data_IF_173705587754
#
_entry.id   IF_173705587754
#
_cell.length_a   1.000
_cell.length_b   1.000
_cell.length_c   1.000
_cell.angle_alpha   90.00
_cell.angle_beta   90.00
_cell.angle_gamma   90.00
#
_symmetry.space_group_name_H-M   'P 1'
#
loop_
_entity.id
_entity.type
_entity.pdbx_description
1 polymer ?
#
# COMPACT_ATOMS: atom_id res chain seq x y z
N UNK A 1 -69.38 63.82 -6.11
CA UNK A 1 -70.16 62.73 -5.46
C UNK A 1 -69.53 61.89 -6.65
N UNK A 2 -69.80 60.60 -5.75
CA UNK A 2 -69.29 59.08 -6.11
C UNK A 2 -70.14 58.40 -6.21
N UNK A 3 -70.76 57.62 -7.24
CA UNK A 3 -71.64 56.96 -7.83
C UNK A 3 -71.67 55.48 -7.59
N UNK A 4 -72.73 54.76 -6.69
CA UNK A 4 -72.54 53.41 -6.07
C UNK A 4 -72.27 52.65 -7.11
N UNK A 5 -71.13 51.61 -7.15
CA UNK A 5 -70.59 51.08 -7.94
C UNK A 5 -69.41 51.59 -9.01
N UNK A 6 -69.27 52.47 -8.82
CA UNK A 6 -68.17 53.45 -9.19
C UNK A 6 -66.74 53.13 -8.52
N UNK A 7 -65.48 52.92 -9.20
CA UNK A 7 -64.25 52.02 -8.76
C UNK A 7 -63.70 53.21 -8.79
N UNK A 8 -63.20 53.78 -7.80
CA UNK A 8 -61.73 55.08 -7.52
C UNK A 8 -60.45 53.84 -7.83
N UNK A 9 -59.41 54.45 -8.56
CA UNK A 9 -58.33 54.20 -8.53
C UNK A 9 -57.14 54.89 -7.30
N UNK A 10 -56.34 54.75 -6.29
CA UNK A 10 -55.98 55.47 -5.17
C UNK A 10 -54.65 55.56 -5.86
N UNK A 11 -54.21 56.33 -6.91
CA UNK A 11 -52.98 56.51 -7.74
C UNK A 11 -51.91 55.56 -7.71
N UNK A 12 -50.95 55.64 -8.19
CA UNK A 12 -50.11 54.33 -8.16
C UNK A 12 -49.39 53.57 -7.46
N UNK A 13 -50.30 53.32 -6.51
CA UNK A 13 -50.37 52.20 -5.64
C UNK A 13 -51.20 51.17 -6.33
N UNK A 14 -51.95 51.03 -6.69
CA UNK A 14 -52.46 49.90 -7.70
C UNK A 14 -53.92 49.43 -6.87
N UNK A 15 -54.37 50.13 -5.86
CA UNK A 15 -55.07 49.58 -4.70
C UNK A 15 -57.01 50.94 -5.46
N UNK A 16 -57.49 49.98 -5.37
CA UNK A 16 -59.54 50.36 -6.03
C UNK A 16 -59.89 50.61 -5.11
N UNK A 17 -60.53 51.19 -4.62
CA UNK A 17 -62.29 51.39 -3.84
C UNK A 17 -63.26 51.78 -4.29
N UNK A 18 -64.34 50.32 -4.15
CA UNK A 18 -65.71 50.78 -5.03
C UNK A 18 -66.75 51.12 -3.62
N UNK A 19 -67.66 51.91 -3.71
CA UNK A 19 -68.66 52.43 -2.81
C UNK A 19 -69.67 51.57 -3.24
N UNK A 20 -70.08 50.69 -2.07
CA UNK A 20 -71.79 50.53 -2.24
C UNK A 20 -73.22 51.63 -2.16
N UNK A 21 -74.28 51.59 -2.51
CA UNK A 21 -74.88 52.27 -2.02
C UNK A 21 -75.95 52.45 -0.92
N UNK A 22 -75.63 53.55 -0.43
CA UNK A 22 -75.72 54.08 1.24
C UNK A 22 -76.02 55.37 1.65
N UNK A 23 -76.18 55.68 2.75
CA UNK A 23 -75.89 57.23 3.19
C UNK A 23 -75.31 57.16 4.34
N UNK A 24 -74.35 58.16 3.94
CA UNK A 24 -73.09 58.86 5.06
C UNK A 24 -74.01 60.33 5.51
N UNK A 25 -73.47 60.42 6.77
CA UNK A 25 -74.03 61.68 7.87
C UNK A 25 -73.27 62.83 7.24
N UNK A 26 -73.54 63.89 6.83
CA UNK A 26 -72.27 64.85 6.69
C UNK A 26 -71.29 64.89 7.61
N UNK A 27 -70.29 65.12 6.96
CA UNK A 27 -68.56 65.22 7.64
C UNK A 27 -68.24 63.67 8.41
N UNK A 28 -69.06 62.69 8.44
CA UNK A 28 -68.81 61.45 8.93
C UNK A 28 -67.65 60.69 8.09
N UNK A 29 -66.42 60.65 8.49
CA UNK A 29 -65.61 60.06 8.18
C UNK A 29 -65.39 58.01 8.30
N UNK A 30 -65.39 57.29 7.70
CA UNK A 30 -65.55 55.93 7.84
C UNK A 30 -63.42 55.45 7.44
N UNK A 31 -63.47 54.69 7.98
CA UNK A 31 -61.17 54.60 7.57
C UNK A 31 -61.85 52.75 7.51
N UNK A 32 -61.06 52.51 6.66
CA UNK A 32 -60.80 50.73 6.35
C UNK A 32 -58.97 50.57 6.72
N UNK A 33 -58.27 50.16 7.24
CA UNK A 33 -57.61 49.81 7.12
C UNK A 33 -56.99 48.68 6.28
N UNK A 34 -56.05 49.28 4.99
CA UNK A 34 -55.95 47.76 3.54
C UNK A 34 -54.53 47.94 4.41
N UNK A 35 -54.39 46.85 4.25
CA UNK A 35 -52.81 45.86 4.82
C UNK A 35 -52.32 44.96 3.95
N UNK A 36 -51.56 44.82 3.00
CA UNK A 36 -51.07 43.59 2.40
C UNK A 36 -49.97 43.17 2.79
N UNK A 37 -49.99 42.28 3.88
CA UNK A 37 -48.65 41.62 4.34
C UNK A 37 -48.19 41.13 2.53
N UNK A 38 -47.14 41.37 2.36
CA UNK A 38 -46.18 41.03 0.96
C UNK A 38 -46.07 39.57 1.04
N UNK A 39 -46.96 38.39 0.14
CA UNK A 39 -46.70 37.26 0.09
C UNK A 39 -45.35 37.17 -0.81
N UNK A 40 -44.90 36.08 -0.25
CA UNK A 40 -43.76 35.65 -1.26
C UNK A 40 -43.87 35.45 -2.65
N UNK A 41 -43.47 35.76 -3.29
CA UNK A 41 -43.69 35.99 -4.90
C UNK A 41 -44.26 34.32 -5.02
N UNK A 42 -45.51 34.46 -5.60
CA UNK A 42 -45.77 33.02 -6.48
C UNK A 42 -44.90 32.51 -7.47
N UNK A 43 -43.89 31.85 -7.11
CA UNK A 43 -43.36 30.92 -8.37
C UNK A 43 -43.96 30.49 -9.58
N UNK A 44 -44.91 30.22 -9.07
CA UNK A 44 -46.17 29.21 -9.88
C UNK A 44 -47.14 30.06 -10.49
N UNK A 45 -47.16 31.40 -10.18
CA UNK A 45 -47.99 32.00 -10.83
C UNK A 45 -47.82 32.69 -12.30
N UNK A 46 -48.82 32.67 -13.40
CA UNK A 46 -48.45 32.90 -14.79
C UNK A 46 -47.86 34.68 -14.82
N UNK A 47 -47.04 34.70 -16.06
CA UNK A 47 -46.62 36.23 -15.83
C UNK A 47 -48.13 37.02 -16.72
N UNK A 48 -48.46 36.69 -17.76
CA UNK A 48 -49.87 37.18 -17.75
C UNK A 48 -51.15 36.80 -17.32
N UNK A 49 -51.04 36.37 -15.70
CA UNK A 49 -51.93 36.01 -15.29
C UNK A 49 -53.19 37.40 -14.76
N UNK A 50 -54.34 37.32 -14.63
CA UNK A 50 -55.18 38.44 -14.38
C UNK A 50 -54.54 38.98 -12.89
N UNK A 51 -55.07 40.57 -12.65
CA UNK A 51 -54.88 41.11 -11.72
C UNK A 51 -54.75 40.48 -9.68
N UNK A 52 -53.68 40.23 -9.38
CA UNK A 52 -53.58 39.89 -8.11
C UNK A 52 -53.56 38.16 -8.45
N UNK A 53 -53.23 38.08 -9.80
CA UNK A 53 -53.14 36.32 -9.73
C UNK A 53 -51.73 35.79 -10.36
N UNK A 54 -50.88 37.30 -11.07
CA UNK A 54 -49.85 37.36 -11.78
C UNK A 54 -48.55 37.65 -10.62
N UNK A 55 -47.43 37.04 -10.37
CA UNK A 55 -46.04 37.50 -9.68
C UNK A 55 -46.03 38.70 -9.50
N UNK A 56 -45.94 39.06 -8.44
CA UNK A 56 -45.71 40.45 -7.97
C UNK A 56 -44.44 40.60 -7.67
N UNK A 57 -43.56 41.20 -8.42
CA UNK A 57 -42.37 41.67 -8.21
C UNK A 57 -41.82 42.63 -7.49
N UNK A 58 -40.34 43.14 -6.96
CA UNK A 58 -40.26 44.92 -5.84
C UNK A 58 -40.46 45.65 -7.21
N UNK A 59 -40.53 46.93 -6.64
CA UNK A 59 -40.13 48.03 -7.72
C UNK A 59 -41.48 48.08 -8.69
N UNK A 60 -42.75 47.14 -8.99
CA UNK A 60 -43.55 46.90 -9.85
C UNK A 60 -43.11 46.21 -11.49
N UNK A 61 -41.86 45.89 -10.82
CA UNK A 61 -41.48 45.62 -12.29
C UNK A 61 -42.35 44.58 -13.05
N UNK A 62 -41.93 43.96 -14.04
CA UNK A 62 -43.15 43.51 -15.02
C UNK A 62 -42.25 42.43 -15.91
N UNK A 63 -42.93 40.88 -16.15
CA UNK A 63 -41.98 40.61 -17.20
C UNK A 63 -42.80 40.22 -18.18
N UNK A 64 -42.50 40.36 -19.29
CA UNK A 64 -42.95 40.27 -20.69
C UNK A 64 -42.29 38.79 -21.53
N UNK A 65 -43.18 38.71 -23.02
CA UNK A 65 -42.61 37.96 -23.47
C UNK A 65 -41.08 38.59 -24.20
N UNK A 66 -40.05 37.69 -23.67
CA UNK A 66 -38.72 38.10 -24.66
C UNK A 66 -38.18 37.23 -24.28
N UNK A 67 -36.55 37.48 -24.18
CA UNK A 67 -35.76 36.03 -23.77
C UNK A 67 -34.32 37.04 -23.03
N UNK A 68 -33.40 35.86 -22.38
CA UNK A 68 -32.33 36.55 -22.05
C UNK A 68 -31.41 35.29 -22.16
N UNK A 69 -29.90 35.80 -22.09
CA UNK A 69 -28.56 34.72 -22.24
C UNK A 69 -28.04 34.36 -20.88
N UNK A 70 -27.81 33.17 -20.90
CA UNK A 70 -26.91 32.79 -19.67
C UNK A 70 -25.29 32.06 -20.31
N UNK A 71 -24.35 32.69 -20.01
CA UNK A 71 -23.37 32.30 -20.58
C UNK A 71 -23.59 31.56 -22.05
N UNK A 72 -23.98 32.83 -23.02
CA UNK A 72 -24.19 32.87 -24.12
C UNK A 72 -25.48 32.15 -25.02
N UNK A 73 -26.10 30.96 -23.80
CA UNK A 73 -27.52 30.28 -24.39
C UNK A 73 -28.68 31.09 -24.10
N UNK A 74 -29.68 31.57 -24.79
CA UNK A 74 -30.83 32.09 -24.88
C UNK A 74 -31.85 31.28 -24.21
N UNK A 75 -32.38 31.84 -23.26
CA UNK A 75 -33.84 31.41 -22.76
C UNK A 75 -34.40 32.13 -22.81
N UNK A 76 -35.63 31.29 -23.85
CA UNK A 76 -37.08 32.03 -24.18
C UNK A 76 -37.90 32.73 -22.60
N UNK A 77 -38.66 33.53 -22.59
CA UNK A 77 -39.42 33.70 -22.03
C UNK A 77 -40.92 33.79 -22.21
N UNK A 78 -42.10 33.47 -22.11
CA UNK A 78 -43.41 33.54 -22.75
C UNK A 78 -44.44 34.29 -21.81
N UNK A 79 -44.78 35.15 -22.34
CA UNK A 79 -45.61 35.68 -21.63
C UNK A 79 -46.99 34.87 -20.64
N UNK A 80 -47.25 33.17 -21.06
CA UNK A 80 -47.99 32.42 -20.33
C UNK A 80 -46.94 31.89 -19.14
N UNK A 81 -45.98 32.08 -19.37
CA UNK A 81 -44.51 31.41 -17.76
C UNK A 81 -44.58 31.98 -16.68
N UNK A 82 -44.38 30.74 -15.67
CA UNK A 82 -44.18 31.11 -14.48
C UNK A 82 -42.30 31.31 -14.43
N UNK A 83 -42.33 31.66 -12.77
CA UNK A 83 -40.98 31.95 -12.35
C UNK A 83 -40.43 30.20 -12.86
N UNK A 84 -40.95 29.67 -12.22
CA UNK A 84 -41.13 27.52 -12.25
C UNK A 84 -40.31 27.24 -13.53
N UNK A 85 -41.54 27.71 -14.69
CA UNK A 85 -41.38 27.08 -15.46
C UNK A 85 -39.84 27.88 -16.76
N UNK A 86 -39.62 28.72 -16.37
CA UNK A 86 -38.39 30.11 -16.42
C UNK A 86 -37.29 29.04 -15.67
N UNK A 87 -37.38 28.95 -14.69
CA UNK A 87 -36.18 27.82 -13.92
C UNK A 87 -35.97 26.26 -14.33
N UNK A 88 -36.85 25.89 -14.98
CA UNK A 88 -36.88 24.42 -15.65
C UNK A 88 -36.50 24.56 -16.86
N UNK A 89 -36.71 25.97 -17.72
CA UNK A 89 -36.18 25.66 -18.88
C UNK A 89 -34.59 26.28 -18.44
N UNK A 90 -33.92 26.81 -17.65
CA UNK A 90 -32.68 27.33 -17.86
C UNK A 90 -31.56 25.87 -17.34
N UNK A 91 -32.56 25.01 -16.02
CA UNK A 91 -32.02 23.53 -15.86
C UNK A 91 -32.05 22.66 -17.02
N UNK A 92 -33.01 23.02 -18.34
CA UNK A 92 -32.68 21.98 -18.90
C UNK A 92 -31.61 22.48 -20.33
N UNK A 93 -31.03 24.05 -20.29
CA UNK A 93 -30.72 24.50 -21.44
C UNK A 93 -28.96 23.88 -21.19
N UNK A 94 -28.21 23.99 -22.62
CA UNK A 94 -27.08 23.63 -22.22
C UNK A 94 -26.00 24.88 -21.74
N UNK A 95 -26.41 25.93 -20.94
CA UNK A 95 -26.05 26.96 -20.53
C UNK A 95 -25.31 26.62 -19.64
N UNK A 96 -25.23 25.50 -19.11
CA UNK A 96 -24.34 24.74 -18.02
C UNK A 96 -24.40 25.28 -16.67
N UNK A 97 -26.03 25.31 -16.44
CA UNK A 97 -25.91 26.03 -14.72
C UNK A 97 -26.92 25.66 -14.45
N UNK A 98 -27.26 25.21 -13.28
CA UNK A 98 -29.19 25.14 -12.21
C UNK A 98 -29.10 26.04 -11.96
N UNK A 99 -30.26 26.49 -12.13
CA UNK A 99 -30.75 27.70 -11.19
C UNK A 99 -32.31 26.64 -10.47
N UNK A 100 -32.34 27.35 -8.86
CA UNK A 100 -33.16 27.01 -7.91
C UNK A 100 -33.30 28.38 -7.16
N UNK A 101 -34.81 28.14 -6.66
CA UNK A 101 -35.24 28.88 -5.66
C UNK A 101 -35.24 28.80 -4.54
N UNK A 102 -34.40 29.82 -3.70
CA UNK A 102 -34.51 29.31 -2.15
C UNK A 102 -34.50 30.58 -1.38
N UNK A 103 -35.71 30.34 -0.70
CA UNK A 103 -36.81 31.51 0.39
C UNK A 103 -36.98 32.23 -1.21
N UNK A 104 -36.96 34.18 -1.22
CA UNK A 104 -37.18 35.13 -1.94
C UNK A 104 -36.00 35.26 -3.15
N UNK A 105 -34.93 34.35 -3.21
CA UNK A 105 -34.17 34.38 -4.00
C UNK A 105 -34.05 33.03 -4.86
N UNK A 106 -33.43 33.77 -5.89
CA UNK A 106 -33.23 32.45 -7.59
C UNK A 106 -31.97 32.75 -7.10
N UNK A 107 -30.97 31.78 -7.15
CA UNK A 107 -29.47 31.08 -6.77
C UNK A 107 -29.49 30.57 -8.22
N UNK A 108 -28.10 30.29 -8.89
CA UNK A 108 -27.73 30.20 -10.13
C UNK A 108 -26.26 29.33 -9.71
N UNK A 109 -26.29 28.26 -9.94
CA UNK A 109 -24.92 28.05 -9.85
C UNK A 109 -24.49 27.17 -10.98
N UNK A 110 -22.97 26.78 -11.54
CA UNK A 110 -22.39 26.17 -12.56
C UNK A 110 -22.42 24.97 -12.53
N UNK A 111 -23.21 24.13 -13.25
CA UNK A 111 -22.95 22.46 -12.94
C UNK A 111 -21.37 22.23 -13.74
N UNK A 112 -20.53 21.50 -12.56
CA UNK A 112 -19.64 20.41 -12.65
C UNK A 112 -19.44 20.09 -14.08
N UNK A 113 -17.92 20.47 -14.75
CA UNK A 113 -18.11 19.85 -15.74
C UNK A 113 -18.08 18.03 -16.13
N UNK A 114 -18.97 17.58 -16.01
CA UNK A 114 -18.44 15.62 -15.79
C UNK A 114 -17.62 15.39 -16.88
N UNK A 115 -15.89 15.49 -16.32
CA UNK A 115 -15.35 14.54 -16.67
C UNK A 115 -15.43 13.26 -17.18
N UNK A 116 -15.85 12.80 -18.56
CA UNK A 116 -15.85 11.84 -18.74
C UNK A 116 -15.22 9.73 -18.66
N UNK A 117 -13.83 10.65 -18.18
CA UNK A 117 -12.73 9.62 -17.74
C UNK A 117 -12.45 9.74 -16.08
N UNK A 118 -13.16 10.48 -15.44
CA UNK A 118 -12.63 9.74 -14.02
C UNK A 118 -13.78 9.24 -13.38
N UNK A 119 -13.90 8.02 -13.01
CA UNK A 119 -14.03 7.66 -12.34
C UNK A 119 -13.75 7.66 -10.79
N UNK A 120 -14.13 8.15 -9.27
CA UNK A 120 -13.59 8.90 -8.54
C UNK A 120 -13.00 9.90 -8.66
N UNK A 121 -13.47 11.21 -9.05
CA UNK A 121 -13.46 12.56 -8.33
C UNK A 121 -14.29 13.45 -8.45
N UNK A 122 -15.68 13.50 -7.75
CA UNK A 122 -16.80 14.31 -8.30
C UNK A 122 -16.54 15.66 -7.85
N UNK A 123 -15.68 16.74 -7.64
CA UNK A 123 -15.25 17.96 -8.02
C UNK A 123 -14.46 18.95 -8.75
N UNK A 124 -15.57 18.26 -9.95
CA UNK A 124 -14.96 19.15 -11.53
C UNK A 124 -15.66 21.02 -11.04
N UNK A 125 -15.36 21.76 -9.77
CA UNK A 125 -16.09 22.94 -9.94
C UNK A 125 -15.66 23.63 -10.97
N UNK A 126 -16.14 24.22 -11.40
CA UNK A 126 -15.97 25.38 -12.61
C UNK A 126 -16.23 26.47 -11.95
N UNK A 127 -14.77 27.39 -12.36
CA UNK A 127 -14.41 28.40 -11.65
C UNK A 127 -14.80 29.54 -12.75
N UNK A 128 -15.61 29.13 -13.53
CA UNK A 128 -16.61 29.76 -15.08
C UNK A 128 -17.47 31.25 -14.22
N UNK A 129 -17.53 32.20 -14.84
CA UNK A 129 -18.68 33.15 -14.38
C UNK A 129 -19.56 32.64 -14.76
N UNK A 130 -20.72 33.09 -14.43
CA UNK A 130 -22.26 32.83 -14.80
C UNK A 130 -22.09 34.13 -15.12
N UNK A 131 -22.08 34.32 -16.78
CA UNK A 131 -22.63 35.32 -17.64
C UNK A 131 -24.37 35.51 -18.00
N UNK A 132 -24.82 36.59 -17.96
CA UNK A 132 -26.42 36.76 -17.83
C UNK A 132 -26.21 38.25 -18.97
N UNK A 133 -27.16 38.24 -19.68
CA UNK A 133 -27.32 39.23 -20.83
C UNK A 133 -28.24 39.52 -21.70
N UNK A 134 -28.53 40.63 -22.34
CA UNK A 134 -29.81 40.79 -23.43
C UNK A 134 -30.79 40.06 -23.20
N UNK A 135 -31.59 40.79 -21.90
CA UNK A 135 -32.84 40.44 -21.50
C UNK A 135 -33.44 41.88 -21.66
N UNK A 136 -34.31 40.97 -22.89
CA UNK A 136 -35.93 41.77 -23.60
C UNK A 136 -36.98 41.64 -23.07
N UNK A 137 -37.15 40.59 -22.19
CA UNK A 137 -38.53 39.83 -21.34
C UNK A 137 -38.59 40.67 -19.98
N UNK A 138 -37.38 41.52 -19.70
CA UNK A 138 -37.33 42.26 -18.27
C UNK A 138 -37.02 40.95 -17.38
N UNK A 139 -37.29 39.96 -17.24
CA UNK A 139 -36.91 38.88 -16.22
C UNK A 139 -35.85 39.07 -15.10
N UNK A 140 -34.45 39.48 -15.94
CA UNK A 140 -33.57 39.47 -15.28
C UNK A 140 -33.40 40.79 -14.16
N UNK A 141 -34.41 41.72 -14.52
CA UNK A 141 -34.42 42.64 -13.70
C UNK A 141 -35.45 42.53 -12.36
N UNK A 142 -36.49 41.95 -13.02
CA UNK A 142 -37.87 41.38 -11.95
C UNK A 142 -37.11 40.51 -11.35
N UNK A 143 -36.36 40.02 -11.49
CA UNK A 143 -35.76 38.69 -10.09
C UNK A 143 -34.37 38.61 -9.82
N UNK A 144 -34.36 40.02 -9.62
CA UNK A 144 -32.58 40.76 -9.09
C UNK A 144 -31.28 39.76 -9.46
N UNK A 145 -31.76 39.42 -10.97
CA UNK A 145 -30.24 38.76 -11.22
C UNK A 145 -29.56 39.77 -11.92
N UNK A 146 -29.96 40.89 -12.87
CA UNK A 146 -29.73 42.21 -12.96
C UNK A 146 -28.55 42.98 -12.20
N UNK A 147 -27.19 42.58 -12.13
CA UNK A 147 -26.51 43.23 -11.02
C UNK A 147 -26.17 41.98 -9.68
N UNK A 148 -26.81 41.10 -9.50
CA UNK A 148 -26.23 39.77 -8.79
C UNK A 148 -24.93 39.36 -8.69
N UNK A 149 -24.16 39.71 -7.18
CA UNK A 149 -22.99 39.35 -6.81
C UNK A 149 -22.60 37.83 -7.17
N UNK A 150 -21.15 37.59 -7.69
CA UNK A 150 -20.92 35.99 -8.04
C UNK A 150 -20.26 35.39 -6.79
N UNK A 151 -20.61 34.26 -6.78
CA UNK A 151 -19.06 34.18 -5.29
C UNK A 151 -18.63 32.63 -6.08
N UNK A 152 -17.08 33.00 -6.34
CA UNK A 152 -16.52 32.12 -7.10
C UNK A 152 -16.08 30.86 -5.98
N UNK A 153 -16.27 29.86 -6.47
CA UNK A 153 -15.91 28.53 -5.85
C UNK A 153 -13.73 28.79 -5.51
N UNK A 154 -13.73 27.83 -4.77
CA UNK A 154 -12.00 27.85 -4.21
C UNK A 154 -11.28 26.59 -4.85
N UNK A 155 -11.18 26.48 -5.66
CA UNK A 155 -10.88 25.13 -6.55
C UNK A 155 -9.05 24.77 -5.97
N UNK A 156 -8.53 23.68 -5.66
CA UNK A 156 -6.79 24.39 -5.26
C UNK A 156 -6.37 23.58 -6.85
N UNK A 157 -5.30 24.41 -6.71
CA UNK A 157 -4.26 24.65 -7.76
C UNK A 157 -4.21 23.66 -8.92
N UNK A 158 -4.32 22.24 -7.97
CA UNK A 158 -3.89 21.04 -8.68
C UNK A 158 -5.07 20.39 -9.39
N UNK A 159 -6.38 21.08 -9.24
CA UNK A 159 -7.72 20.55 -9.55
C UNK A 159 -7.83 21.56 -10.82
N UNK A 160 -7.00 22.49 -10.67
CA UNK A 160 -7.50 23.35 -12.15
C UNK A 160 -6.97 23.03 -13.21
N UNK A 161 -8.28 23.52 -14.26
CA UNK A 161 -6.96 22.99 -15.44
C UNK A 161 -6.14 23.71 -15.49
N UNK A 162 -4.87 23.45 -16.92
CA UNK A 162 -4.00 23.61 -16.72
C UNK A 162 -3.91 25.55 -17.31
N UNK A 163 -4.47 25.47 -18.33
CA UNK A 163 -5.29 26.97 -18.85
C UNK A 163 -5.51 28.28 -18.05
N UNK A 164 -6.40 27.23 -16.08
CA UNK A 164 -6.43 28.62 -15.82
C UNK A 164 -5.43 28.87 -14.53
N UNK A 165 -4.38 27.69 -14.67
CA UNK A 165 -3.26 27.84 -13.52
C UNK A 165 -2.35 28.55 -13.82
N UNK A 166 -1.73 30.09 -13.21
CA UNK A 166 -0.58 30.59 -13.55
C UNK A 166 0.84 29.97 -13.83
N UNK A 167 1.21 28.87 -12.85
CA UNK A 167 2.04 28.05 -13.76
C UNK A 167 2.09 27.53 -14.89
N UNK A 168 0.77 26.80 -15.21
CA UNK A 168 1.09 26.02 -17.08
C UNK A 168 0.42 27.40 -17.67
N UNK A 169 0.05 28.79 -17.41
CA UNK A 169 -0.10 29.38 -18.61
C UNK A 169 0.22 29.73 -19.64
N UNK A 170 1.83 29.14 -19.63
CA UNK A 170 2.54 28.68 -20.88
C UNK A 170 2.47 27.51 -22.00
N UNK A 171 1.47 26.48 -21.08
CA UNK A 171 1.49 25.07 -21.95
C UNK A 171 0.69 25.29 -22.73
N UNK A 172 1.03 24.55 -23.70
CA UNK A 172 0.12 24.43 -25.12
C UNK A 172 -0.25 22.73 -24.98
N UNK A 173 -1.27 22.64 -25.75
CA UNK A 173 -1.53 21.12 -25.88
C UNK A 173 -0.29 20.01 -27.47
N UNK A 174 -0.22 18.79 -26.98
CA UNK A 174 0.62 18.38 -27.54
C UNK A 174 0.84 16.78 -26.46
N UNK A 175 2.26 16.67 -26.98
CA UNK A 175 2.94 15.43 -25.61
C UNK A 175 4.03 15.33 -25.39
N UNK A 176 4.82 14.69 -24.26
CA UNK A 176 6.45 14.79 -24.07
C UNK A 176 6.26 12.88 -23.74
N UNK A 177 7.33 12.68 -23.76
CA UNK A 177 7.55 11.55 -23.36
C UNK A 177 8.40 11.28 -22.26
N UNK A 178 8.15 9.93 -21.84
CA UNK A 178 9.02 9.62 -20.61
C UNK A 178 9.29 7.91 -20.59
N UNK A 179 10.34 7.60 -20.54
CA UNK A 179 11.24 6.34 -20.68
C UNK A 179 10.02 5.79 -22.00
N UNK A 180 10.83 6.81 -22.99
CA UNK A 180 9.94 6.64 -24.92
C UNK A 180 8.41 6.49 -24.85
N UNK A 181 7.77 6.38 -23.87
CA UNK A 181 6.37 6.42 -23.99
C UNK A 181 5.69 7.25 -23.81
N UNK A 182 4.82 8.07 -25.07
CA UNK A 182 4.32 8.91 -25.03
C UNK A 182 3.03 9.45 -24.09
N UNK A 183 2.96 10.80 -23.77
CA UNK A 183 2.10 11.10 -22.98
C UNK A 183 1.45 12.47 -23.19
N UNK A 184 0.67 12.50 -23.93
CA UNK A 184 -0.22 13.31 -24.20
C UNK A 184 -0.91 14.97 -22.99
N UNK A 185 -0.80 16.01 -23.47
CA UNK A 185 -1.08 17.26 -22.66
C UNK A 185 -2.70 17.66 -23.82
N UNK A 186 -3.69 18.07 -22.84
CA UNK A 186 -4.61 18.91 -23.59
C UNK A 186 -4.48 20.37 -22.11
N UNK A 187 -4.07 21.04 -23.10
CA UNK A 187 -4.54 22.62 -21.32
C UNK A 187 -5.77 22.84 -21.45
N UNK A 188 -6.46 22.74 -21.85
CA UNK A 188 -7.65 22.95 -21.25
C UNK A 188 -8.86 22.09 -20.56
N UNK A 189 -8.56 20.84 -20.58
CA UNK A 189 -9.30 19.85 -20.35
C UNK A 189 -8.02 19.05 -18.86
N UNK A 190 -6.84 19.07 -19.46
CA UNK A 190 -6.23 18.47 -18.24
C UNK A 190 -5.93 19.14 -17.23
N UNK A 191 -5.49 18.20 -16.33
CA UNK A 191 -5.21 18.55 -14.64
C UNK A 191 -3.99 18.42 -14.11
N UNK A 192 -3.15 19.20 -13.52
CA UNK A 192 -1.53 18.22 -13.70
C UNK A 192 -2.17 16.78 -12.58
N UNK A 193 -3.27 16.78 -11.68
CA UNK A 193 -3.78 15.37 -11.82
C UNK A 193 -3.80 14.28 -12.36
N UNK A 194 -4.31 14.85 -13.35
CA UNK A 194 -4.55 14.20 -14.57
C UNK A 194 -3.51 13.72 -15.80
N UNK A 195 -2.44 14.73 -15.47
CA UNK A 195 -0.99 14.20 -16.50
C UNK A 195 -0.61 12.94 -15.15
N UNK A 196 0.15 13.27 -14.16
CA UNK A 196 0.42 12.35 -13.23
C UNK A 196 -0.11 10.79 -13.33
N UNK A 197 -1.49 10.94 -13.20
CA UNK A 197 -2.23 9.56 -13.08
C UNK A 197 -2.08 8.90 -14.57
N UNK A 198 -1.89 9.96 -16.05
CA UNK A 198 -1.67 8.94 -17.09
C UNK A 198 -0.11 8.63 -17.18
N UNK A 199 0.77 9.41 -16.11
CA UNK A 199 2.36 8.94 -16.21
C UNK A 199 2.24 7.24 -16.05
N UNK A 200 1.35 7.72 -14.32
CA UNK A 200 1.44 6.41 -13.59
C UNK A 200 1.20 4.83 -14.16
N UNK A 201 -0.04 5.33 -15.11
CA UNK A 201 -0.69 4.17 -15.95
C UNK A 201 -0.11 3.90 -17.06
N UNK A 202 1.02 4.46 -18.05
CA UNK A 202 1.82 4.79 -19.14
C UNK A 202 2.41 3.43 -19.44
N UNK A 203 2.84 2.93 -18.19
CA UNK A 203 4.06 1.42 -18.75
C UNK A 203 5.35 1.93 -18.79
N UNK A 204 5.44 3.25 -18.41
CA UNK A 204 7.36 3.69 -18.33
C UNK A 204 7.77 3.74 -17.65
N UNK A 205 7.39 2.60 -16.88
CA UNK A 205 8.51 2.15 -15.78
C UNK A 205 8.72 2.69 -14.66
N UNK A 206 8.06 4.32 -14.37
CA UNK A 206 7.99 5.48 -13.16
C UNK A 206 6.46 5.75 -12.31
N UNK A 207 6.69 6.32 -11.24
CA UNK A 207 5.58 7.25 -10.94
C UNK A 207 5.98 8.74 -10.61
N UNK A 208 4.85 9.34 -10.61
CA UNK A 208 4.73 10.66 -10.63
C UNK A 208 4.04 10.90 -9.43
N UNK A 209 4.61 12.24 -8.81
CA UNK A 209 4.11 12.83 -7.43
C UNK A 209 4.55 14.45 -7.79
N UNK A 210 3.40 15.11 -6.60
CA UNK A 210 3.80 16.43 -6.70
C UNK A 210 4.46 17.16 -5.53
N UNK A 211 5.51 17.66 -5.11
CA UNK A 211 6.02 18.27 -3.95
C UNK A 211 5.49 19.64 -4.01
N UNK A 212 4.48 19.93 -3.45
CA UNK A 212 3.58 21.64 -3.67
C UNK A 212 4.96 22.28 -3.03
N UNK A 213 5.81 22.42 -1.92
CA UNK A 213 6.54 23.03 -1.51
C UNK A 213 7.18 23.55 -2.54
N UNK A 214 8.15 22.93 -3.36
CA UNK A 214 9.50 22.86 -4.34
C UNK A 214 8.68 23.59 -5.51
N UNK A 215 6.60 23.42 -5.14
CA UNK A 215 6.24 23.50 -6.65
C UNK A 215 6.88 22.66 -8.08
N UNK A 216 7.26 21.65 -7.65
CA UNK A 216 8.19 20.40 -8.58
C UNK A 216 7.41 19.05 -8.68
N UNK A 217 6.97 18.67 -9.93
CA UNK A 217 6.66 17.32 -10.41
C UNK A 217 7.77 16.73 -10.42
N UNK A 218 8.17 15.63 -9.62
CA UNK A 218 8.89 13.98 -9.22
C UNK A 218 8.31 13.11 -10.04
N UNK A 219 9.55 12.57 -10.60
CA UNK A 219 9.51 11.41 -10.82
C UNK A 219 10.30 9.85 -10.24
N UNK A 220 9.74 9.24 -10.13
CA UNK A 220 10.63 7.68 -9.38
C UNK A 220 9.83 6.33 -10.22
N UNK A 221 11.15 5.83 -10.01
CA UNK A 221 11.32 4.66 -11.05
C UNK A 221 10.63 3.74 -10.10
N UNK A 222 9.77 2.22 -10.93
CA UNK A 222 8.67 1.32 -10.21
C UNK A 222 9.76 0.22 -9.98
N UNK A 223 10.75 -0.06 -11.12
CA UNK A 223 11.91 -1.19 -10.57
C UNK A 223 12.66 -0.70 -9.61
N UNK A 224 13.53 -2.01 -9.49
CA UNK A 224 15.09 -1.69 -9.02
C UNK A 224 16.29 -1.53 -10.32
N UNK A 225 16.26 -0.37 -11.15
CA UNK A 225 17.28 0.22 -11.55
C UNK A 225 17.84 1.46 -11.42
N UNK A 226 19.11 1.18 -12.13
CA UNK A 226 20.13 2.60 -11.76
C UNK A 226 19.53 3.23 -13.56
N UNK A 227 19.12 3.24 -14.35
CA UNK A 227 18.44 3.72 -15.38
C UNK A 227 17.95 5.23 -15.01
N UNK A 228 18.56 5.89 -15.85
CA UNK A 228 17.79 7.04 -16.18
C UNK A 228 16.84 7.24 -16.57
N UNK A 229 15.68 7.80 -15.65
CA UNK A 229 14.64 8.05 -16.34
C UNK A 229 14.61 9.66 -17.16
N UNK A 230 14.49 9.09 -18.46
CA UNK A 230 14.53 10.00 -19.88
C UNK A 230 12.78 10.41 -20.18
N UNK A 231 13.64 12.37 -20.18
CA UNK A 231 11.93 12.91 -20.20
C UNK A 231 12.36 13.88 -21.73
N UNK A 232 11.53 13.41 -22.83
CA UNK A 232 12.07 14.14 -23.73
C UNK A 232 10.90 14.71 -24.88
N UNK A 233 11.68 15.49 -25.80
CA UNK A 233 10.23 15.34 -27.29
C UNK A 233 9.00 16.21 -26.67
N UNK A 234 9.09 17.01 -25.64
CA UNK A 234 8.52 18.33 -25.50
C UNK A 234 7.82 19.10 -26.40
N UNK A 235 6.63 18.90 -26.99
CA UNK A 235 5.99 20.08 -27.51
C UNK A 235 4.88 20.87 -27.10
N UNK A 236 4.38 20.53 -25.68
CA UNK A 236 3.97 21.55 -24.48
C UNK A 236 4.67 23.11 -23.85
N UNK A 237 5.60 22.28 -23.33
CA UNK A 237 6.24 23.31 -22.61
C UNK A 237 5.27 22.91 -21.28
N UNK A 238 5.23 21.91 -20.94
CA UNK A 238 4.56 21.37 -19.59
C UNK A 238 6.16 20.92 -18.87
N UNK A 239 6.79 20.39 -19.50
CA UNK A 239 8.10 19.67 -18.27
C UNK A 239 8.92 20.76 -18.11
N UNK A 240 8.68 22.44 -18.91
CA UNK A 240 9.29 23.38 -18.06
C UNK A 240 8.41 23.86 -17.19
N UNK A 241 7.28 24.16 -17.22
CA UNK A 241 6.23 24.22 -16.63
C UNK A 241 5.86 23.75 -15.36
N UNK A 242 6.13 22.19 -14.93
CA UNK A 242 6.02 21.33 -14.03
C UNK A 242 7.59 21.47 -13.19
N UNK A 243 8.69 22.54 -13.62
CA UNK A 243 9.57 21.87 -13.91
C UNK A 243 10.24 20.47 -13.37
N UNK A 244 10.22 19.78 -14.45
CA UNK A 244 10.79 18.48 -14.47
C UNK A 244 11.61 18.73 -15.49
N UNK A 245 13.07 18.91 -15.28
CA UNK A 245 14.28 19.11 -15.81
C UNK A 245 14.65 17.90 -17.34
N UNK A 246 14.71 17.87 -18.05
CA UNK A 246 15.23 16.97 -18.72
C UNK A 246 16.25 16.09 -18.06
N UNK A 247 17.24 16.87 -18.12
CA UNK A 247 18.21 15.93 -16.66
C UNK A 247 17.59 15.90 -15.76
N UNK A 248 16.52 15.13 -15.06
CA UNK A 248 16.40 14.83 -13.84
C UNK A 248 16.52 13.27 -13.73
N UNK A 249 17.74 13.27 -14.06
CA UNK A 249 18.73 12.04 -13.91
C UNK A 249 18.27 11.51 -12.30
N UNK A 250 17.04 10.91 -11.81
CA UNK A 250 17.07 10.27 -10.58
C UNK A 250 18.03 9.08 -10.65
N UNK A 251 19.08 8.95 -10.52
CA UNK A 251 19.44 7.38 -10.54
C UNK A 251 19.24 6.89 -8.94
N UNK A 252 18.59 5.64 -9.22
CA UNK A 252 17.99 4.36 -8.11
C UNK A 252 19.20 4.22 -7.30
N UNK A 253 19.07 5.09 -6.22
CA UNK A 253 20.24 4.53 -5.10
C UNK A 253 20.11 3.29 -4.63
N UNK A 254 20.43 2.36 -5.64
CA UNK A 254 19.76 0.59 -5.29
C UNK A 254 20.93 -0.01 -5.15
N UNK A 255 20.89 -0.74 -3.71
CA UNK A 255 22.30 -1.41 -3.59
C UNK A 255 22.49 -2.83 -4.96
N UNK A 256 23.48 -2.73 -4.85
CA UNK A 256 23.66 -4.11 -6.32
C UNK A 256 23.08 -5.18 -5.90
N UNK A 257 22.58 -5.82 -5.09
CA UNK A 257 21.46 -6.93 -4.74
C UNK A 257 20.56 -6.72 -4.71
N UNK A 258 19.76 -5.36 -4.98
CA UNK A 258 18.27 -5.23 -5.39
C UNK A 258 18.36 -4.90 -6.92
N UNK A 259 19.26 -5.04 -7.54
CA UNK A 259 19.67 -4.24 -9.39
C UNK A 259 19.59 -5.26 -9.82
N UNK A 260 18.75 -5.22 -11.24
CA UNK A 260 18.70 -6.74 -12.04
C UNK A 260 19.45 -6.83 -12.74
N UNK A 261 19.84 -8.79 -12.68
CA UNK A 261 21.57 -9.52 -12.77
C UNK A 261 21.69 -8.38 -14.39
N UNK A 262 20.86 -8.28 -15.58
CA UNK A 262 21.49 -7.62 -16.69
C UNK A 262 22.09 -6.61 -16.56
N UNK A 263 22.08 -5.44 -15.24
CA UNK A 263 22.45 -4.29 -15.30
C UNK A 263 23.71 -4.25 -14.29
N UNK A 264 24.04 -5.70 -13.62
CA UNK A 264 25.21 -5.45 -12.08
C UNK A 264 26.56 -5.97 -13.09
N UNK A 265 27.28 -5.40 -13.04
CA UNK A 265 28.85 -5.66 -13.80
C UNK A 265 29.26 -7.15 -13.51
N UNK A 266 29.09 -7.75 -12.47
CA UNK A 266 29.25 -9.03 -12.07
C UNK A 266 28.47 -10.26 -12.73
N UNK A 267 27.13 -9.69 -12.99
CA UNK A 267 26.55 -10.57 -13.69
C UNK A 267 26.39 -10.48 -15.32
N UNK A 268 27.09 -9.38 -15.69
CA UNK A 268 26.86 -9.22 -17.37
C UNK A 268 27.34 -10.34 -18.36
N UNK A 269 27.97 -11.67 -17.97
CA UNK A 269 27.70 -12.72 -18.85
C UNK A 269 26.97 -13.72 -18.08
N UNK A 270 25.63 -13.39 -17.44
CA UNK A 270 24.62 -14.39 -17.23
C UNK A 270 23.60 -14.10 -18.34
N UNK A 271 22.78 -15.07 -18.87
CA UNK A 271 21.92 -15.53 -19.70
C UNK A 271 20.58 -16.04 -19.00
N UNK A 272 19.25 -15.74 -19.09
CA UNK A 272 18.36 -16.71 -18.88
C UNK A 272 18.09 -17.72 -19.41
N UNK A 273 17.42 -18.59 -17.75
CA UNK A 273 17.61 -20.33 -18.20
C UNK A 273 17.37 -21.01 -16.97
N UNK A 274 18.00 -21.73 -16.53
CA UNK A 274 18.03 -22.21 -14.74
C UNK A 274 19.97 -23.27 -14.24
N UNK A 275 19.73 -23.06 -12.91
CA UNK A 275 20.40 -23.97 -12.30
C UNK A 275 19.75 -24.52 -11.51
N UNK A 276 20.62 -25.57 -10.68
CA UNK A 276 19.59 -26.64 -9.90
C UNK A 276 20.21 -26.95 -8.83
N UNK A 277 19.62 -26.85 -7.49
CA UNK A 277 19.83 -26.84 -6.02
C UNK A 277 19.58 -28.34 -5.66
N UNK A 278 20.44 -29.31 -5.48
CA UNK A 278 19.82 -30.70 -5.00
C UNK A 278 18.75 -31.28 -5.67
N UNK A 279 19.02 -30.92 -7.15
CA UNK A 279 18.12 -31.59 -8.11
C UNK A 279 17.34 -30.59 -8.54
N UNK A 280 16.87 -29.61 -7.82
CA UNK A 280 15.64 -28.76 -8.18
C UNK A 280 16.12 -27.82 -8.76
N UNK A 281 14.95 -26.98 -9.59
CA UNK A 281 15.96 -25.97 -10.67
C UNK A 281 15.43 -25.04 -10.17
N UNK A 282 15.69 -24.03 -10.42
CA UNK A 282 15.65 -22.63 -9.78
C UNK A 282 15.77 -22.06 -11.44
N UNK A 283 14.70 -21.33 -11.82
CA UNK A 283 14.79 -20.40 -12.78
C UNK A 283 15.20 -19.02 -12.49
N UNK A 284 16.30 -18.34 -13.77
CA UNK A 284 16.95 -17.37 -13.75
C UNK A 284 16.57 -16.71 -15.20
N UNK A 285 15.95 -15.30 -14.89
CA UNK A 285 15.81 -14.33 -16.04
C UNK A 285 16.40 -12.83 -15.58
N UNK A 286 17.50 -13.10 -16.66
CA UNK A 286 18.48 -11.67 -16.23
C UNK A 286 17.85 -10.16 -16.00
N UNK A 287 17.01 -10.21 -16.83
CA UNK A 287 16.24 -8.93 -16.87
C UNK A 287 15.14 -8.38 -16.30
N UNK A 288 15.10 -9.17 -15.41
CA UNK A 288 13.96 -8.98 -14.26
C UNK A 288 14.08 -9.33 -12.86
N UNK A 289 15.37 -10.73 -12.63
CA UNK A 289 15.78 -11.23 -11.67
C UNK A 289 16.57 -10.03 -10.94
N UNK A 290 16.45 -9.88 -9.54
CA UNK A 290 17.67 -9.98 -8.36
C UNK A 290 18.65 -10.80 -7.67
N UNK A 291 19.53 -10.38 -7.42
CA UNK A 291 20.28 -11.04 -6.19
C UNK A 291 19.45 -12.02 -4.84
N UNK A 292 18.53 -10.98 -4.53
CA UNK A 292 17.58 -11.26 -3.34
C UNK A 292 16.42 -11.90 -3.95
N UNK A 293 16.21 -11.99 -5.37
CA UNK A 293 14.89 -12.58 -5.71
C UNK A 293 14.74 -14.22 -6.27
N UNK A 294 16.23 -14.47 -6.48
CA UNK A 294 16.70 -15.62 -7.02
C UNK A 294 17.05 -16.03 -5.25
N UNK A 295 17.89 -15.88 -4.20
CA UNK A 295 17.94 -15.98 -2.83
C UNK A 295 16.79 -16.49 -2.35
N UNK A 296 15.39 -15.86 -2.27
CA UNK A 296 14.24 -16.04 -2.04
C UNK A 296 13.41 -17.17 -2.85
N UNK A 297 13.75 -17.30 -4.27
CA UNK A 297 13.26 -18.58 -5.29
C UNK A 297 14.00 -19.83 -4.37
N UNK A 298 15.29 -19.87 -4.16
CA UNK A 298 16.31 -21.09 -3.28
C UNK A 298 15.38 -21.67 -2.00
N UNK A 299 15.00 -20.20 -1.24
CA UNK A 299 14.42 -20.62 -0.29
C UNK A 299 12.44 -21.21 -0.21
N UNK A 300 12.09 -21.17 -1.46
CA UNK A 300 10.90 -21.87 -1.09
C UNK A 300 10.48 -22.39 -2.35
N UNK A 301 11.99 -23.12 -2.96
CA UNK A 301 11.79 -23.98 -3.74
C UNK A 301 12.10 -25.46 -2.75
N UNK A 302 12.03 -25.50 -1.83
CA UNK A 302 12.43 -26.48 -1.39
C UNK A 302 13.32 -27.55 -1.24
N UNK A 303 14.47 -26.77 -1.90
CA UNK A 303 16.01 -27.87 -1.97
C UNK A 303 16.55 -28.37 -0.76
N UNK A 304 15.83 -28.21 0.14
CA UNK A 304 16.22 -28.67 1.28
C UNK A 304 17.69 -27.84 1.74
N UNK A 305 17.65 -26.79 1.82
CA UNK A 305 18.68 -25.46 1.83
C UNK A 305 18.21 -24.51 1.87
N UNK A 306 18.97 -23.59 2.97
CA UNK A 306 18.43 -21.82 3.44
C UNK A 306 19.66 -20.85 2.39
N UNK A 307 19.51 -20.68 1.49
CA UNK A 307 19.83 -19.61 1.37
C UNK A 307 19.90 -18.20 1.63
N UNK A 308 21.07 -17.43 2.21
CA UNK A 308 21.55 -16.04 2.25
C UNK A 308 22.58 -14.88 1.26
N UNK A 309 22.20 -13.71 1.40
CA UNK A 309 23.12 -13.07 0.81
C UNK A 309 23.92 -12.02 1.70
N UNK A 310 25.38 -12.58 1.75
CA UNK A 310 26.35 -11.94 2.44
C UNK A 310 26.89 -10.38 1.65
N UNK A 311 26.85 -9.43 1.76
CA UNK A 311 26.79 -7.90 1.65
C UNK A 311 28.35 -7.26 1.79
N UNK A 312 28.89 -7.84 2.94
CA UNK A 312 30.19 -7.83 3.14
C UNK A 312 31.09 -8.55 2.46
N UNK A 313 30.63 -9.72 1.48
CA UNK A 313 31.79 -10.64 0.65
C UNK A 313 30.83 -11.13 -0.64
N UNK A 314 30.09 -10.00 -0.88
CA UNK A 314 29.29 -10.27 -1.72
C UNK A 314 29.33 -11.67 -2.50
N UNK A 315 28.58 -12.66 -1.54
CA UNK A 315 28.48 -13.94 -1.75
C UNK A 315 26.97 -14.65 -1.39
N UNK A 316 26.76 -15.47 -2.51
CA UNK A 316 25.63 -16.46 -1.32
C UNK A 316 26.17 -17.41 -0.64
N UNK A 317 25.42 -17.59 0.33
CA UNK A 317 25.91 -18.93 1.06
C UNK A 317 24.35 -19.86 1.72
N UNK A 318 25.01 -21.02 1.16
CA UNK A 318 23.74 -22.29 1.10
C UNK A 318 24.12 -22.78 2.60
N UNK A 319 23.48 -23.48 3.37
CA UNK A 319 22.81 -23.69 4.20
C UNK A 319 21.91 -24.92 4.53
N UNK A 320 22.31 -25.93 4.53
CA UNK A 320 21.20 -27.53 4.84
C UNK A 320 20.25 -27.24 5.73
N UNK A 321 18.78 -27.79 5.13
CA UNK A 321 17.79 -27.48 6.06
C UNK A 321 18.02 -28.90 7.35
N UNK A 322 18.53 -29.75 7.26
CA UNK A 322 18.56 -31.15 8.05
C UNK A 322 20.29 -31.15 8.46
N UNK A 323 19.92 -31.98 9.54
CA UNK A 323 21.15 -32.24 9.81
C UNK A 323 21.59 -33.46 8.75
N UNK A 324 22.38 -33.57 8.49
CA UNK A 324 22.96 -34.26 7.24
C UNK A 324 24.50 -33.83 6.69
N UNK A 325 25.29 -35.18 6.50
CA UNK A 325 26.95 -34.93 5.99
C UNK A 325 26.31 -34.60 4.26
N UNK A 326 25.11 -34.87 3.54
CA UNK A 326 25.27 -34.81 2.41
C UNK A 326 25.49 -33.24 1.76
N UNK A 327 26.30 -33.28 0.77
CA UNK A 327 26.80 -32.21 -0.27
C UNK A 327 25.09 -31.49 -0.25
N UNK A 328 25.42 -30.46 -0.22
CA UNK A 328 24.45 -29.22 -1.37
C UNK A 328 25.03 -29.45 -2.32
N UNK A 329 24.37 -30.01 -3.47
CA UNK A 329 24.74 -29.88 -4.80
C UNK A 329 24.04 -28.96 -5.74
N UNK A 330 24.97 -28.00 -6.40
CA UNK A 330 25.34 -27.03 -7.39
C UNK A 330 25.51 -27.54 -8.71
N UNK A 331 24.36 -27.05 -9.22
CA UNK A 331 25.00 -27.62 -10.79
C UNK A 331 23.93 -27.33 -12.08
N UNK A 332 23.83 -28.09 -13.38
CA UNK A 332 23.00 -28.33 -14.56
C UNK A 332 23.08 -26.45 -14.50
N UNK A 333 23.19 -25.72 -14.54
CA UNK A 333 24.02 -24.18 -14.94
C UNK A 333 23.70 -24.10 -16.18
N UNK A 334 22.51 -23.60 -16.65
CA UNK A 334 22.12 -22.90 -18.37
C UNK A 334 22.50 -21.76 -18.60
N UNK A 335 23.05 -20.82 -17.64
CA UNK A 335 22.87 -19.27 -17.24
C UNK A 335 23.95 -18.47 -17.25
N UNK A 336 25.37 -19.26 -16.41
CA UNK A 336 26.40 -18.73 -15.84
C UNK A 336 26.23 -18.38 -14.57
N UNK A 337 25.54 -18.20 -14.25
CA UNK A 337 24.85 -17.22 -12.87
C UNK A 337 25.85 -18.19 -11.43
N UNK A 338 26.23 -18.88 -11.60
CA UNK A 338 26.65 -20.43 -10.42
C UNK A 338 28.00 -19.47 -10.63
N UNK A 339 28.80 -19.10 -12.05
CA UNK A 339 29.92 -19.05 -11.82
C UNK A 339 30.27 -17.69 -12.09
N UNK A 340 29.08 -16.43 -11.97
CA UNK A 340 29.20 -15.34 -11.56
C UNK A 340 29.12 -15.19 -10.27
N UNK A 341 28.08 -15.77 -9.65
CA UNK A 341 27.56 -15.77 -8.62
C UNK A 341 28.81 -16.28 -7.05
N UNK A 342 30.12 -16.98 -7.72
CA UNK A 342 30.84 -17.56 -7.43
C UNK A 342 30.09 -18.64 -6.10
N UNK A 343 29.32 -19.45 -6.55
CA UNK A 343 28.81 -20.85 -6.38
C UNK A 343 29.10 -22.15 -7.30
N UNK A 344 30.12 -21.74 -7.64
CA UNK A 344 30.29 -22.79 -9.04
C UNK A 344 30.39 -24.36 -8.49
N UNK A 345 30.63 -25.39 -9.48
CA UNK A 345 30.09 -26.68 -9.00
C UNK A 345 31.27 -27.94 -8.26
N UNK A 346 32.03 -26.89 -7.85
CA UNK A 346 32.71 -27.75 -7.08
C UNK A 346 32.93 -26.99 -5.76
N UNK A 347 31.88 -26.39 -5.05
CA UNK A 347 31.41 -25.70 -3.61
C UNK A 347 30.26 -26.92 -2.91
N UNK A 348 31.00 -27.79 -2.48
CA UNK A 348 30.02 -28.66 -1.93
C UNK A 348 30.46 -28.08 -0.57
N UNK A 349 29.31 -27.87 -0.01
CA UNK A 349 29.03 -27.61 1.35
C UNK A 349 28.83 -28.23 2.06
N UNK A 350 29.52 -28.98 2.91
CA UNK A 350 28.70 -30.05 3.67
C UNK A 350 27.26 -29.89 4.94
N UNK A 351 26.44 -30.66 4.52
CA UNK A 351 25.40 -30.02 5.90
C UNK A 351 25.90 -30.09 7.32
N UNK A 352 25.01 -29.80 8.07
CA UNK A 352 25.48 -29.70 9.66
C UNK A 352 24.61 -30.87 10.14
N UNK A 353 25.76 -31.92 10.94
CA UNK A 353 25.12 -32.86 11.40
C UNK A 353 26.38 -32.87 12.89
N UNK A 354 25.61 -32.96 14.37
CA UNK A 354 26.15 -32.79 15.38
C UNK A 354 27.07 -34.40 15.51
N UNK A 355 28.60 -34.44 15.78
CA UNK A 355 29.48 -35.70 15.70
C UNK A 355 28.34 -36.56 16.87
N UNK A 356 27.47 -35.85 17.82
CA UNK A 356 26.69 -37.23 18.66
C UNK A 356 25.31 -37.67 17.95
N UNK A 357 25.06 -36.96 16.73
CA UNK A 357 24.37 -37.71 16.17
C UNK A 357 24.44 -38.58 14.54
N UNK A 358 26.30 -38.19 14.31
CA UNK A 358 26.69 -39.30 13.32
C UNK A 358 26.79 -40.54 13.93
N UNK A 359 26.45 -41.54 13.12
CA UNK A 359 27.29 -43.30 13.03
C UNK A 359 28.46 -42.95 13.18
N UNK A 360 28.96 -44.43 13.80
CA UNK A 360 29.88 -44.54 14.34
C UNK A 360 30.87 -44.50 13.04
N UNK A 361 31.10 -45.48 12.03
CA UNK A 361 31.76 -45.51 10.34
C UNK A 361 31.87 -44.03 10.12
N UNK A 362 31.04 -42.92 10.41
CA UNK A 362 31.89 -41.51 10.11
C UNK A 362 32.18 -40.61 11.01
N UNK A 363 32.33 -41.12 11.92
CA UNK A 363 33.01 -39.89 13.22
C UNK A 363 34.66 -40.37 13.17
N UNK A 364 35.52 -39.90 12.77
CA UNK A 364 36.67 -39.79 13.31
C UNK A 364 37.09 -40.31 14.37
N UNK A 365 36.70 -40.02 15.79
CA UNK A 365 36.55 -40.66 17.18
C UNK A 365 36.03 -41.55 17.39
N UNK A 366 35.38 -42.38 16.62
CA UNK A 366 34.64 -43.63 16.83
C UNK A 366 35.25 -44.30 15.84
N UNK A 367 36.26 -44.21 15.08
CA UNK A 367 37.12 -44.67 13.51
C UNK A 367 37.19 -45.97 13.88
N UNK A 368 37.60 -46.29 15.46
CA UNK A 368 38.36 -47.65 15.58
C UNK A 368 37.04 -48.75 16.39
N UNK A 369 35.89 -48.21 16.16
CA UNK A 369 34.90 -48.93 16.92
C UNK A 369 34.34 -49.85 16.02
N UNK A 370 33.81 -51.07 16.14
CA UNK A 370 33.44 -52.04 15.38
C UNK A 370 31.72 -52.53 16.01
N UNK A 371 31.47 -53.52 15.29
CA UNK A 371 30.00 -54.19 15.81
C UNK A 371 30.47 -55.17 16.87
N UNK A 372 29.85 -54.91 17.91
CA UNK A 372 30.28 -55.88 19.20
C UNK A 372 29.28 -55.53 20.30
N UNK A 373 29.49 -55.52 21.75
CA UNK A 373 29.06 -55.44 22.78
C UNK A 373 29.94 -54.82 24.11
N UNK A 374 29.39 -54.50 24.73
CA UNK A 374 29.89 -53.87 26.23
C UNK A 374 29.26 -54.59 27.30
N UNK A 375 29.07 -54.53 28.70
CA UNK A 375 28.01 -54.96 29.52
C UNK A 375 28.52 -53.55 30.35
N UNK A 376 27.26 -53.70 31.25
CA UNK A 376 27.22 -52.08 32.12
C UNK A 376 26.23 -52.86 33.10
N UNK A 377 27.04 -52.85 34.68
CA UNK A 377 26.41 -53.59 35.40
C UNK A 377 25.97 -55.13 35.33
N UNK A 378 26.64 -55.96 33.98
CA UNK A 378 26.14 -57.34 34.06
C UNK A 378 25.06 -56.89 32.51
N UNK A 379 24.06 -55.90 32.19
CA UNK A 379 23.30 -56.00 31.11
C UNK A 379 24.48 -55.74 29.82
N UNK A 380 23.90 -56.51 28.68
CA UNK A 380 24.63 -56.49 27.54
C UNK A 380 24.28 -55.23 26.68
N UNK A 381 24.96 -54.45 25.99
CA UNK A 381 24.54 -53.70 25.45
C UNK A 381 25.55 -53.46 23.96
N UNK A 382 24.56 -54.04 23.03
CA UNK A 382 24.84 -54.09 21.24
C UNK A 382 25.14 -52.92 20.79
N UNK A 383 26.49 -52.78 20.24
CA UNK A 383 26.54 -51.69 19.67
C UNK A 383 26.85 -52.15 17.76
N UNK A 384 26.95 -51.39 16.59
CA UNK A 384 26.58 -51.43 15.73
C UNK A 384 27.22 -50.23 14.97
N UNK A 385 28.64 -50.19 14.82
CA UNK A 385 29.42 -49.46 14.18
C UNK A 385 28.61 -48.71 12.68
N UNK A 386 27.49 -49.36 11.78
CA UNK A 386 27.70 -49.02 10.52
C UNK A 386 25.80 -48.36 10.87
N UNK A 387 25.11 -48.15 12.26
CA UNK A 387 24.22 -47.50 12.42
C UNK A 387 24.13 -47.62 13.58
N UNK A 388 24.92 -47.18 14.37
CA UNK A 388 24.74 -46.83 15.93
C UNK A 388 25.00 -45.27 16.02
N UNK A 389 24.39 -44.40 16.69
CA UNK A 389 25.45 -42.93 17.23
C UNK A 389 25.49 -42.89 18.78
N UNK A 390 26.52 -41.82 19.27
CA UNK A 390 26.86 -41.42 20.63
C UNK A 390 24.91 -41.60 21.33
N UNK A 391 24.28 -40.92 20.45
CA UNK A 391 23.01 -40.62 21.16
C UNK A 391 22.12 -42.00 21.19
N UNK A 392 22.19 -43.24 20.30
CA UNK A 392 21.13 -44.24 20.24
C UNK A 392 21.71 -45.58 21.06
N UNK A 393 23.25 -44.92 21.59
CA UNK A 393 24.07 -45.84 22.53
C UNK A 393 23.64 -45.60 23.31
N UNK A 394 23.62 -44.28 24.04
CA UNK A 394 22.98 -43.57 25.50
C UNK A 394 21.60 -44.08 25.88
N UNK A 395 20.69 -43.97 24.28
CA UNK A 395 19.44 -44.64 24.28
C UNK A 395 19.68 -46.14 25.01
N UNK A 396 20.40 -46.85 24.38
CA UNK A 396 20.27 -48.46 25.05
C UNK A 396 20.85 -48.57 26.52
N UNK A 397 21.97 -47.90 26.80
CA UNK A 397 22.01 -48.24 28.00
C UNK A 397 21.15 -47.43 29.04
N UNK A 398 20.08 -46.45 28.55
CA UNK A 398 18.93 -46.19 29.54
C UNK A 398 18.18 -47.08 29.36
N UNK A 399 17.74 -47.59 28.17
CA UNK A 399 16.88 -48.88 28.53
C UNK A 399 17.18 -50.15 28.56
N UNK A 400 18.22 -50.50 29.21
CA UNK A 400 19.02 -52.21 29.46
C UNK A 400 18.56 -52.36 30.72
N UNK A 401 18.31 -51.50 31.63
CA UNK A 401 17.85 -51.91 32.49
C UNK A 401 19.09 -52.31 34.27
N UNK A 402 20.07 -51.87 33.45
CA UNK A 402 21.14 -51.90 33.97
C UNK A 402 21.36 -50.83 35.77
N UNK A 403 20.01 -50.18 36.12
CA UNK A 403 20.54 -49.56 37.17
C UNK A 403 21.57 -47.91 36.95
N UNK A 404 21.79 -47.74 35.93
CA UNK A 404 22.76 -46.77 35.01
C UNK A 404 22.29 -45.70 34.08
N UNK A 405 21.97 -44.15 34.44
CA UNK A 405 21.69 -43.06 33.34
C UNK A 405 23.09 -43.13 33.04
N UNK A 406 22.79 -43.48 31.60
CA UNK A 406 24.07 -42.50 30.57
C UNK A 406 23.44 -41.57 30.12
N UNK A 407 24.23 -40.12 29.80
CA UNK A 407 24.34 -38.78 29.29
C UNK A 407 25.61 -38.25 28.46
N UNK A 408 25.43 -37.39 27.74
CA UNK A 408 26.41 -36.88 26.86
C UNK A 408 26.62 -35.06 27.55
N UNK A 409 27.26 -34.55 27.85
CA UNK A 409 28.02 -33.57 28.15
C UNK A 409 28.42 -32.85 27.17
N UNK A 410 27.93 -31.84 26.22
CA UNK A 410 28.50 -30.88 25.11
C UNK A 410 29.00 -30.05 25.79
N UNK A 411 29.08 -29.57 26.85
CA UNK A 411 30.08 -28.71 27.47
C UNK A 411 31.29 -29.11 27.91
N UNK A 412 31.36 -29.82 28.38
CA UNK A 412 32.63 -31.09 28.89
C UNK A 412 33.08 -31.38 28.30
N UNK A 413 32.39 -32.24 26.89
CA UNK A 413 33.00 -33.31 25.86
C UNK A 413 33.10 -34.83 26.43
N UNK A 414 32.12 -34.86 27.55
CA UNK A 414 32.40 -35.64 28.28
C UNK A 414 30.93 -36.85 28.02
N UNK A 415 31.09 -38.44 28.00
CA UNK A 415 30.04 -39.53 28.39
C UNK A 415 29.80 -39.59 29.84
N UNK A 416 29.04 -39.54 30.65
CA UNK A 416 28.69 -39.70 31.78
C UNK A 416 27.31 -40.64 31.99
N UNK A 417 28.14 -41.48 32.93
CA UNK A 417 27.21 -42.57 33.31
C UNK A 417 26.79 -42.16 35.07
N UNK A 418 25.86 -42.14 35.55
CA UNK A 418 25.47 -42.44 36.89
C UNK A 418 24.48 -43.14 37.36
N UNK A 419 24.80 -44.06 38.48
CA UNK A 419 24.01 -44.85 39.02
C UNK A 419 22.60 -44.26 39.64
N UNK A 420 21.58 -44.82 39.30
CA UNK A 420 20.34 -44.50 39.71
C UNK A 420 20.03 -44.38 41.00
N UNK A 421 20.87 -45.25 41.66
CA UNK A 421 20.84 -45.46 43.39
C UNK A 421 22.08 -45.11 43.80
N UNK A 422 22.08 -43.99 44.57
CA UNK A 422 23.37 -43.37 45.17
C UNK A 422 23.93 -44.90 46.15
N UNK A 423 25.00 -44.50 45.82
CA UNK A 423 26.14 -45.56 46.49
C UNK A 423 26.10 -47.09 45.86
N UNK A 424 25.77 -47.04 44.85
CA UNK A 424 25.88 -48.26 43.66
C UNK A 424 27.05 -48.27 43.05
N UNK A 425 27.48 -49.60 42.73
CA UNK A 425 28.27 -49.84 41.62
C UNK A 425 28.27 -49.74 40.41
N UNK A 426 28.95 -48.76 39.74
CA UNK A 426 28.94 -49.21 38.41
C UNK A 426 30.30 -50.03 37.76
N UNK A 427 30.00 -51.00 37.09
CA UNK A 427 30.35 -51.84 36.41
C UNK A 427 30.48 -52.09 34.88
N UNK A 428 31.34 -51.50 34.16
CA UNK A 428 31.99 -51.14 32.80
C UNK A 428 32.97 -52.25 32.06
N UNK A 429 32.24 -53.67 31.59
CA UNK A 429 33.26 -54.73 31.30
C UNK A 429 32.78 -55.08 29.77
N UNK A 430 33.44 -56.35 29.11
CA UNK A 430 33.83 -57.09 27.85
C UNK A 430 33.30 -56.21 27.17
N UNK A 431 34.18 -54.69 26.94
CA UNK A 431 34.00 -54.26 25.40
C UNK A 431 34.85 -54.99 24.09
N UNK A 432 33.66 -55.84 23.61
CA UNK A 432 33.89 -56.12 22.49
C UNK A 432 34.16 -55.35 21.21
N UNK A 433 33.63 -53.79 21.06
CA UNK A 433 33.22 -52.84 20.09
C UNK A 433 33.90 -51.92 20.31
N UNK A 434 35.21 -52.16 20.86
CA UNK A 434 36.27 -50.56 20.95
C UNK A 434 35.27 -49.09 21.63
N UNK A 435 33.73 -49.45 21.51
CA UNK A 435 33.27 -48.27 22.09
C UNK A 435 33.49 -47.02 23.41
N UNK A 436 34.26 -48.31 24.52
CA UNK A 436 34.22 -47.58 25.68
C UNK A 436 35.50 -46.43 25.67
N UNK A 437 36.22 -47.31 25.39
CA UNK A 437 37.88 -46.60 24.56
C UNK A 437 37.69 -45.36 23.49
N UNK A 438 36.95 -44.86 22.81
CA UNK A 438 36.85 -44.68 21.97
C UNK A 438 35.99 -43.03 22.82
N UNK A 439 35.21 -43.54 23.50
CA UNK A 439 34.11 -42.81 24.10
C UNK A 439 34.94 -42.20 25.45
N UNK A 440 36.24 -42.30 25.35
CA UNK A 440 37.15 -42.01 26.33
C UNK A 440 36.80 -42.52 27.65
N UNK A 441 36.01 -43.39 28.43
CA UNK A 441 35.51 -44.30 29.39
C UNK A 441 36.45 -45.16 29.76
N UNK A 442 36.97 -45.68 30.98
CA UNK A 442 37.69 -46.54 31.57
C UNK A 442 36.82 -47.46 31.88
N UNK A 443 37.13 -48.67 31.46
CA UNK A 443 36.60 -49.84 31.87
C UNK A 443 37.07 -50.20 33.13
N UNK A 444 35.88 -50.85 33.83
CA UNK A 444 36.29 -51.55 35.29
C UNK A 444 34.84 -51.01 36.30
N UNK A 445 35.47 -51.64 37.96
CA UNK A 445 34.57 -51.58 38.74
C UNK A 445 34.62 -50.22 39.27
N UNK A 446 33.90 -49.53 39.55
CA UNK A 446 33.95 -47.77 40.50
C UNK A 446 32.58 -48.15 41.51
N UNK A 447 32.97 -48.31 42.77
CA UNK A 447 31.93 -47.59 43.44
C UNK A 447 31.96 -46.63 43.82
N UNK A 448 30.92 -45.98 44.11
CA UNK A 448 30.32 -44.26 44.61
C UNK A 448 30.17 -45.20 46.15
N UNK A 449 31.74 -45.26 46.91
CA UNK A 449 31.70 -45.64 47.88
C UNK A 449 31.03 -45.12 49.24
N UNK A 450 29.53 -45.08 49.66
CA UNK A 450 29.01 -44.97 51.17
C UNK A 450 29.79 -45.47 52.30
N UNK A 451 30.62 -44.96 52.94
CA UNK A 451 31.56 -45.22 53.98
C UNK A 451 30.65 -45.89 54.98
N UNK A 452 30.05 -47.17 55.09
CA UNK A 452 29.10 -47.80 56.39
C UNK A 452 29.69 -47.49 57.45
N UNK A 453 31.36 -47.47 57.52
CA UNK A 453 31.74 -47.04 59.18
C UNK A 453 31.79 -45.64 59.31
N UNK A 454 31.51 -44.63 58.59
CA UNK A 454 30.64 -43.19 59.16
C UNK A 454 29.40 -43.38 59.92
N UNK A 455 29.89 -44.11 61.42
CA UNK A 455 29.35 -44.32 62.53
C UNK A 455 28.86 -42.39 62.58
N UNK A 456 27.39 -42.24 62.72
CA UNK A 456 27.13 -41.13 63.61
C UNK A 456 27.71 -40.58 65.06
N UNK A 457 29.06 -40.81 65.43
CA UNK A 457 29.75 -40.29 66.18
C UNK A 457 29.41 -38.77 66.30
N UNK A 458 28.77 -38.09 67.34
CA UNK A 458 28.11 -36.93 67.16
C UNK A 458 29.61 -35.67 67.64
N UNK A 459 31.37 -36.12 67.83
CA UNK A 459 31.85 -35.51 68.22
C UNK A 459 33.05 -35.13 66.44
N UNK A 460 32.86 -33.98 65.89
CA UNK A 460 33.47 -33.35 64.64
C UNK A 460 33.27 -33.13 63.12
N UNK A 461 32.58 -32.07 63.01
CA UNK A 461 32.32 -31.71 61.68
C UNK A 461 33.63 -31.55 60.92
N UNK A 462 34.20 -32.48 60.10
CA UNK A 462 35.18 -31.34 58.77
C UNK A 462 35.53 -32.11 57.81
N UNK A 463 34.91 -33.17 57.77
CA UNK A 463 35.05 -34.11 55.90
C UNK A 463 33.40 -34.06 55.42
N UNK A 464 33.33 -33.80 54.04
CA UNK A 464 32.35 -34.07 53.47
C UNK A 464 31.47 -35.69 53.17
N UNK A 465 30.50 -36.32 53.52
CA UNK A 465 30.03 -37.14 53.43
C UNK A 465 30.10 -38.14 52.06
N UNK A 466 29.99 -36.89 51.09
CA UNK A 466 30.14 -37.58 50.01
C UNK A 466 31.45 -37.23 49.42
N UNK A 467 32.08 -37.41 48.36
CA UNK A 467 33.36 -37.60 47.13
C UNK A 467 32.20 -36.65 46.31
N UNK A 468 32.59 -35.13 45.73
CA UNK A 468 31.58 -34.65 44.98
C UNK A 468 32.39 -35.04 43.50
N UNK A 469 31.14 -36.30 43.02
CA UNK A 469 31.11 -36.11 41.30
C UNK A 469 32.72 -36.89 40.71
N UNK A 470 33.08 -38.09 40.83
CA UNK A 470 33.66 -38.64 39.79
C UNK A 470 33.06 -38.94 38.48
N UNK A 471 33.54 -38.31 37.38
CA UNK A 471 33.22 -38.82 36.87
C UNK A 471 34.14 -39.76 35.92
N UNK A 472 33.70 -40.89 35.48
CA UNK A 472 34.82 -42.03 34.83
C UNK A 472 34.89 -41.66 33.57
#
# INVERSE_FOLDING_TARGET
MITAGQVLDVGSTGLKVRFTAGTLGLNTTSTANVSQTGTDVNAAALFNAGWGSAPVFENYQTVSAGSFTINGTTIAVNANDSINSVISRINSSAAGVTASVSGDKIKLSTNSKSNSNSKSNSNSDSEDNIVLGGDTSGFLAATRLSGATTTRGNVRDDQRVLSKTTQFSSVTSGSFSVNGVSISVNKDTDTLTSIMSRINSSGAGVTASFDSAQNKLILNTTGNSEDLITVSGDTTGFLTAAKLSTDNTVRGNIRDDQQVLSKTTQFSSVTSGSFAVNGVSISINKDTDTVTSIVNRINTANAGVTATFNSSTNKIVLTGTSNSEDLITVGSDTTGFLHAANLNTGNTVRGNLPDDQQVFSKTSQFAAVTSGSFTVNGASISVDASQDTLQTVIGKINSAGAGVTASYNSTSDKLVFTPNVAGSTLSLEGDTSGFLAAAKVAAGTVGTHVNAAAAFNATGLNTPLFDPGNSV
#
